data_IF_759226734280
#
_entry.id   IF_759226734280
#
_cell.length_a   1.000
_cell.length_b   1.000
_cell.length_c   1.000
_cell.angle_alpha   90.00
_cell.angle_beta   90.00
_cell.angle_gamma   90.00
#
_symmetry.space_group_name_H-M   'P 1'
#
loop_
_entity.id
_entity.type
_entity.pdbx_description
1 polymer ?
#
# COMPACT_ATOMS: atom_id res chain seq x y z
N UNK A 1 -3.88 -1.12 -10.96
CA UNK A 1 -2.61 -2.13 -10.35
C UNK A 1 -3.53 -2.68 -9.33
N UNK A 2 -2.67 -4.37 -9.24
CA UNK A 2 -3.60 -4.55 -8.35
C UNK A 2 -3.06 -3.86 -6.58
N UNK A 3 -3.68 -3.74 -5.94
CA UNK A 3 -3.32 -3.00 -4.27
C UNK A 3 -2.97 -3.85 -3.60
N UNK A 4 -2.22 -2.82 -2.61
CA UNK A 4 -1.63 -3.48 -1.69
C UNK A 4 -2.62 -5.03 -1.14
N UNK A 5 -2.06 -5.66 -1.05
CA UNK A 5 -2.40 -7.20 -0.29
C UNK A 5 -1.45 -8.17 0.18
N UNK A 6 -0.75 -8.08 1.22
CA UNK A 6 0.19 -8.34 2.05
C UNK A 6 0.02 -10.24 2.07
N UNK A 7 0.97 -10.87 1.56
CA UNK A 7 1.59 -12.31 2.02
C UNK A 7 1.11 -12.48 3.95
N UNK A 8 0.35 -13.51 4.32
CA UNK A 8 -0.14 -13.50 5.65
C UNK A 8 -1.61 -13.11 5.48
N UNK A 9 -1.95 -11.82 4.82
CA UNK A 9 -3.26 -11.35 4.57
C UNK A 9 -4.07 -12.59 3.41
N UNK A 10 -3.12 -12.19 2.84
CA UNK A 10 -3.89 -13.43 1.40
C UNK A 10 -2.72 -14.83 1.60
N UNK A 11 -3.99 -15.90 0.89
CA UNK A 11 -2.65 -17.49 1.32
C UNK A 11 -1.43 -16.92 -0.32
N UNK A 12 -0.62 -18.06 0.06
CA UNK A 12 0.57 -18.12 -1.20
C UNK A 12 0.04 -18.80 -2.61
N UNK A 13 -0.98 -19.03 -2.80
CA UNK A 13 -1.46 -18.98 -3.97
C UNK A 13 -2.55 -17.87 -4.61
N UNK A 14 -2.66 -17.17 -3.90
CA UNK A 14 -3.52 -15.86 -4.11
C UNK A 14 -2.18 -14.89 -4.17
N UNK A 15 -1.50 -14.78 -3.52
CA UNK A 15 -0.31 -13.73 -4.40
C UNK A 15 0.60 -14.06 -5.52
N UNK A 16 0.19 -15.45 -5.61
CA UNK A 16 1.39 -15.90 -7.00
C UNK A 16 0.27 -15.67 -8.23
N UNK A 17 -1.18 -16.07 -7.75
CA UNK A 17 -2.16 -15.95 -8.86
C UNK A 17 -2.09 -13.88 -9.42
N UNK A 18 -2.20 -13.08 -8.42
CA UNK A 18 -1.95 -11.76 -8.78
C UNK A 18 -0.85 -11.81 -9.56
N UNK A 19 0.34 -11.73 -8.44
CA UNK A 19 1.47 -11.35 -9.36
C UNK A 19 1.76 -12.32 -11.03
N UNK A 20 0.98 -13.45 -11.28
CA UNK A 20 0.83 -13.60 -12.93
C UNK A 20 0.25 -12.96 -13.58
N UNK A 21 -1.09 -12.45 -12.68
CA UNK A 21 -2.13 -11.61 -13.85
C UNK A 21 -1.51 -10.70 -14.01
N UNK A 22 -0.69 -10.03 -13.17
CA UNK A 22 -0.21 -8.08 -12.82
C UNK A 22 0.60 -8.41 -14.25
N UNK A 23 1.65 -9.74 -14.28
CA UNK A 23 2.68 -10.02 -15.30
C UNK A 23 1.73 -9.83 -16.67
N UNK A 24 0.89 -10.85 -16.91
CA UNK A 24 -0.06 -11.28 -17.97
C UNK A 24 -0.75 -9.67 -18.70
N UNK A 25 -1.17 -8.70 -17.39
CA UNK A 25 -1.58 -7.68 -17.91
C UNK A 25 -1.09 -6.67 -18.01
N UNK A 26 0.52 -6.86 -17.06
CA UNK A 26 1.27 -5.86 -18.13
C UNK A 26 1.00 -4.51 -16.77
N UNK A 27 0.60 -4.46 -15.90
CA UNK A 27 0.83 -3.77 -14.37
C UNK A 27 1.58 -4.55 -13.86
N UNK A 28 1.46 -3.57 -12.32
CA UNK A 28 2.55 -3.71 -11.35
C UNK A 28 1.46 -4.36 -10.04
N UNK A 29 1.87 -5.30 -9.44
CA UNK A 29 1.25 -6.00 -7.95
C UNK A 29 2.07 -4.99 -6.88
N UNK A 30 1.64 -4.25 -6.10
CA UNK A 30 1.74 -3.72 -4.71
C UNK A 30 1.70 -5.00 -3.64
N UNK A 31 2.85 -4.78 -3.11
CA UNK A 31 3.14 -5.62 -1.86
C UNK A 31 2.02 -6.24 -0.72
N UNK A 32 1.65 -5.06 -0.42
CA UNK A 32 1.44 -4.74 1.11
C UNK A 32 2.62 -4.70 1.81
N UNK A 33 2.49 -3.88 3.41
CA UNK A 33 3.13 -3.91 4.10
C UNK A 33 4.45 -5.04 4.69
N UNK A 34 3.72 -6.60 4.28
CA UNK A 34 4.10 -7.38 4.78
C UNK A 34 5.58 -8.05 4.34
N UNK A 35 6.01 -6.94 3.70
CA UNK A 35 7.28 -7.78 2.96
C UNK A 35 7.26 -8.38 1.45
N UNK A 36 7.99 -8.27 0.54
CA UNK A 36 8.10 -9.08 -0.49
C UNK A 36 8.43 -10.45 -0.24
N UNK A 37 7.14 -11.35 -0.21
CA UNK A 37 7.80 -13.12 -0.22
C UNK A 37 8.51 -13.70 -1.52
N UNK A 38 8.54 -14.25 -1.11
CA UNK A 38 8.93 -15.72 -2.36
C UNK A 38 7.89 -15.83 -3.62
N UNK A 39 6.42 -15.50 -2.86
CA UNK A 39 5.74 -16.02 -4.00
C UNK A 39 4.80 -14.62 -4.45
N UNK A 40 5.56 -13.69 -4.50
CA UNK A 40 6.00 -12.44 -5.01
C UNK A 40 6.91 -12.44 -6.16
N UNK A 41 7.98 -13.36 -5.72
CA UNK A 41 8.87 -13.38 -6.98
C UNK A 41 9.17 -14.30 -7.91
N UNK A 42 8.01 -15.32 -7.89
CA UNK A 42 8.04 -16.51 -8.29
C UNK A 42 7.32 -16.27 -9.89
N UNK A 43 6.66 -15.59 -10.60
CA UNK A 43 6.10 -15.39 -12.02
C UNK A 43 7.32 -14.11 -11.92
N UNK A 44 8.07 -13.21 -11.83
CA UNK A 44 8.20 -12.34 -12.36
C UNK A 44 7.68 -10.79 -12.69
N UNK A 45 6.21 -11.18 -12.09
CA UNK A 45 5.62 -9.67 -12.22
C UNK A 45 5.76 -8.32 -11.50
N UNK A 46 5.88 -7.42 -12.43
CA UNK A 46 6.20 -5.75 -11.32
C UNK A 46 5.69 -5.57 -10.43
N UNK A 47 6.65 -5.03 -9.36
CA UNK A 47 6.16 -4.75 -7.79
C UNK A 47 6.48 -3.10 -7.59
N UNK A 48 5.32 -3.05 -7.04
CA UNK A 48 5.16 -2.14 -5.96
C UNK A 48 5.69 -2.33 -4.77
N UNK A 49 6.80 -2.03 -4.27
CA UNK A 49 7.18 -2.77 -3.03
C UNK A 49 6.85 -1.70 -1.43
N UNK A 50 5.64 -2.02 -0.97
CA UNK A 50 4.86 -1.47 0.10
C UNK A 50 5.78 -1.09 1.55
N UNK A 51 5.98 -0.63 2.27
CA UNK A 51 6.95 -0.23 3.13
C UNK A 51 5.71 0.64 4.88
N UNK A 52 5.37 -0.25 5.24
CA UNK A 52 4.57 0.01 6.66
C UNK A 52 5.86 0.77 7.37
N UNK A 53 4.60 1.18 8.53
CA UNK A 53 5.83 1.94 10.33
C UNK A 53 6.28 0.19 11.04
N UNK A 54 6.13 -1.01 10.27
CA UNK A 54 6.86 -2.18 10.91
C UNK A 54 7.85 -2.25 10.30
N UNK A 55 8.37 -1.61 9.30
CA UNK A 55 9.62 -1.99 8.30
C UNK A 55 9.73 -3.31 7.80
N UNK A 56 8.79 -4.23 7.71
CA UNK A 56 8.73 -5.42 7.35
C UNK A 56 9.66 -5.56 5.59
N UNK A 57 11.19 -6.83 6.21
CA UNK A 57 11.52 -6.94 4.64
C UNK A 57 12.49 -5.47 5.05
N UNK A 58 12.89 -4.10 5.66
CA UNK A 58 13.92 -3.19 5.68
C UNK A 58 13.98 -3.21 6.82
N UNK A 59 13.90 -3.87 8.53
CA UNK A 59 14.05 -3.73 9.79
C UNK A 59 15.31 -4.29 10.75
N UNK A 60 15.38 -3.67 11.22
CA UNK A 60 16.42 -4.05 12.20
C UNK A 60 15.69 -4.66 13.13
N UNK A 61 16.67 -5.60 14.18
CA UNK A 61 16.01 -6.82 15.01
C UNK A 61 15.46 -5.47 15.81
N UNK A 62 15.71 -4.24 16.61
CA UNK A 62 14.70 -2.96 17.22
C UNK A 62 13.42 -2.45 16.62
N UNK A 63 13.49 -3.30 15.86
CA UNK A 63 12.05 -2.39 14.47
C UNK A 63 12.29 -1.38 13.97
N UNK A 64 13.43 -0.90 13.99
CA UNK A 64 13.86 0.49 13.19
C UNK A 64 14.32 0.12 11.67
N UNK A 65 14.29 0.69 11.23
CA UNK A 65 14.63 1.18 9.28
C UNK A 65 15.95 0.61 9.59
N UNK A 66 16.18 -0.44 8.72
CA UNK A 66 17.58 -0.94 8.11
C UNK A 66 17.49 -0.63 6.64
N UNK A 67 18.76 0.52 6.28
CA UNK A 67 19.12 1.07 4.87
C UNK A 67 19.79 0.02 3.94
N UNK A 68 20.53 -1.13 4.51
CA UNK A 68 20.81 -1.77 4.07
C UNK A 68 20.29 -3.11 3.37
N UNK A 69 19.38 -3.52 4.83
CA UNK A 69 18.14 -4.39 3.90
C UNK A 69 16.95 -3.78 3.17
N UNK A 70 17.07 -2.67 3.07
CA UNK A 70 16.00 -1.96 2.23
C UNK A 70 17.24 -1.88 0.73
N UNK A 71 18.15 -1.93 0.43
CA UNK A 71 18.85 -1.61 -0.37
C UNK A 71 18.94 -3.07 -1.48
N UNK A 72 18.90 -4.18 -0.19
CA UNK A 72 19.13 -5.73 -0.70
C UNK A 72 17.51 -5.79 -1.79
N UNK A 73 16.51 -5.27 -0.51
CA UNK A 73 15.07 -5.41 -1.50
C UNK A 73 14.72 -4.80 -2.52
N UNK A 74 15.13 -3.85 -2.60
CA UNK A 74 14.47 -2.69 -3.18
C UNK A 74 15.55 -2.53 -4.43
N UNK A 75 16.49 -3.10 -4.81
CA UNK A 75 17.37 -2.99 -6.24
C UNK A 75 16.83 -4.60 -6.93
N UNK A 76 16.14 -5.35 -6.49
CA UNK A 76 15.81 -6.32 -7.33
C UNK A 76 14.88 -5.69 -8.47
N UNK A 77 15.11 -6.78 -9.56
CA UNK A 77 14.72 -5.82 -11.11
C UNK A 77 13.08 -5.74 -11.08
N UNK A 78 12.44 -6.66 -10.12
CA UNK A 78 11.10 -6.37 -10.48
C UNK A 78 10.83 -5.69 -9.49
N UNK A 79 11.10 -5.33 -8.17
CA UNK A 79 10.73 -3.58 -7.88
C UNK A 79 10.84 -2.55 -8.72
N UNK A 80 9.74 -1.90 -9.10
CA UNK A 80 9.53 -0.86 -10.21
C UNK A 80 9.56 0.53 -9.31
N UNK A 81 8.66 0.63 -8.44
CA UNK A 81 8.17 1.93 -7.52
C UNK A 81 8.21 1.20 -6.10
N UNK A 82 8.62 2.14 -4.71
CA UNK A 82 8.64 2.09 -3.63
C UNK A 82 7.57 2.65 -2.92
N UNK A 83 6.41 2.22 -2.28
CA UNK A 83 5.58 3.05 -1.55
C UNK A 83 5.68 3.19 -0.14
N UNK A 84 5.74 4.41 0.93
CA UNK A 84 5.41 4.13 1.65
C UNK A 84 4.15 4.29 2.46
N UNK A 85 3.80 3.48 2.91
CA UNK A 85 2.71 3.36 3.74
C UNK A 85 2.23 4.56 5.00
N UNK A 86 1.46 5.63 5.00
CA UNK A 86 1.66 6.76 5.94
C UNK A 86 0.03 6.29 6.65
N UNK A 87 -0.94 5.36 5.83
CA UNK A 87 -2.45 5.27 6.46
C UNK A 87 -3.19 3.96 5.67
N UNK A 88 -4.02 3.47 5.77
CA UNK A 88 -4.84 2.71 5.25
C UNK A 88 -6.07 3.70 5.19
N UNK A 89 -6.89 3.48 4.22
CA UNK A 89 -8.56 3.45 4.56
C UNK A 89 -9.53 3.78 5.17
N UNK A 90 -9.41 2.22 5.48
CA UNK A 90 -10.60 1.28 6.39
C UNK A 90 -9.99 1.89 7.55
N UNK A 91 -8.89 2.25 8.07
CA UNK A 91 -8.45 2.77 9.85
C UNK A 91 -7.00 3.41 9.25
N UNK A 92 -7.33 4.75 9.14
CA UNK A 92 -6.24 5.76 9.25
C UNK A 92 -5.56 6.07 10.64
N UNK A 93 -4.28 5.63 11.26
CA UNK A 93 -4.00 5.77 12.15
C UNK A 93 -3.51 4.85 13.12
N UNK A 94 -4.27 3.96 12.79
CA UNK A 94 -4.44 2.38 12.90
C UNK A 94 -3.09 1.28 12.73
N UNK A 95 -2.34 0.65 13.30
CA UNK A 95 -1.33 -0.02 12.81
C UNK A 95 -2.16 -1.51 12.71
N UNK A 96 -0.79 -2.38 11.61
CA UNK A 96 -1.51 -3.65 11.41
C UNK A 96 -0.92 -4.83 12.52
N UNK A 97 -1.98 -5.36 12.44
CA UNK A 97 -2.28 -7.08 13.51
C UNK A 97 -2.09 -7.58 12.49
N UNK A 98 -1.65 -8.50 12.51
CA UNK A 98 -1.26 -10.50 12.29
C UNK A 98 -0.98 -10.91 13.44
N UNK A 99 -1.85 -12.15 13.79
CA UNK A 99 -1.96 -12.22 15.29
C UNK A 99 -1.29 -13.74 15.22
N UNK A 100 -0.65 -14.38 16.50
CA UNK A 100 0.69 -15.12 16.53
C UNK A 100 0.24 -16.18 15.57
N UNK A 101 -0.83 -17.11 15.88
CA UNK A 101 -1.28 -18.34 14.84
C UNK A 101 -1.22 -17.98 13.42
N UNK A 102 -1.43 -16.70 12.72
CA UNK A 102 -1.64 -16.49 11.77
C UNK A 102 -0.01 -16.21 11.02
N UNK A 103 0.86 -16.13 12.00
CA UNK A 103 2.46 -15.73 11.55
C UNK A 103 3.43 -17.38 11.90
N UNK A 104 3.09 -17.88 10.53
CA UNK A 104 3.91 -19.31 10.05
C UNK A 104 5.10 -18.79 10.04
N UNK A 105 6.14 -19.88 10.04
CA UNK A 105 7.58 -19.27 9.55
C UNK A 105 8.11 -19.08 8.31
N UNK A 106 7.09 -19.29 7.11
CA UNK A 106 7.51 -18.57 5.84
C UNK A 106 6.95 -16.79 5.95
N UNK A 107 6.00 -16.88 6.86
CA UNK A 107 5.45 -15.43 7.03
C UNK A 107 6.65 -14.95 8.19
N UNK A 108 7.23 -15.05 8.67
CA UNK A 108 7.67 -14.86 9.79
C UNK A 108 9.56 -14.24 9.13
N UNK A 109 9.76 -15.27 7.89
CA UNK A 109 10.81 -15.35 7.37
C UNK A 109 10.61 -13.76 6.84
N UNK A 110 9.56 -13.75 5.58
CA UNK A 110 9.19 -12.47 4.69
C UNK A 110 9.61 -11.58 5.68
N UNK A 111 8.48 -11.35 6.60
CA UNK A 111 8.69 -10.24 8.09
C UNK A 111 9.98 -9.89 8.85
N UNK A 112 10.84 -10.28 8.77
CA UNK A 112 11.93 -11.13 9.64
C UNK A 112 11.43 -10.43 10.97
N UNK A 113 10.75 -10.89 11.71
CA UNK A 113 9.95 -11.64 13.07
C UNK A 113 10.37 -12.96 13.67
N UNK A 114 9.92 -12.94 14.78
CA UNK A 114 9.90 -14.23 14.99
C UNK A 114 8.76 -15.48 15.15
N UNK A 115 8.69 -16.66 15.09
CA UNK A 115 7.66 -16.98 14.61
C UNK A 115 6.71 -17.52 16.18
N UNK A 116 5.11 -17.57 15.97
CA UNK A 116 5.05 -17.65 17.19
C UNK A 116 4.55 -16.70 18.17
N UNK A 117 4.78 -15.38 17.50
CA UNK A 117 4.46 -13.99 18.28
C UNK A 117 3.83 -12.88 17.26
N UNK A 118 2.92 -11.92 17.98
CA UNK A 118 2.03 -11.11 17.41
C UNK A 118 2.62 -10.51 16.63
N UNK A 119 2.74 -10.38 15.20
CA UNK A 119 3.86 -9.11 14.32
C UNK A 119 2.73 -7.75 14.52
N UNK A 120 3.12 -6.83 15.39
CA UNK A 120 2.11 -5.50 15.42
C UNK A 120 2.77 -4.53 14.52
N UNK A 121 2.35 -3.52 13.76
CA UNK A 121 3.13 -2.66 13.27
C UNK A 121 2.58 -1.66 14.20
N UNK A 122 3.64 -0.25 14.35
CA UNK A 122 3.66 0.72 15.22
C UNK A 122 2.29 1.39 14.17
N UNK A 123 1.42 2.48 15.23
CA UNK A 123 0.88 3.38 14.67
C UNK A 123 1.25 4.37 13.69
N UNK A 124 2.60 4.46 13.78
CA UNK A 124 3.64 5.99 13.16
C UNK A 124 5.08 5.03 12.56
N UNK A 125 5.58 6.21 11.35
CA UNK A 125 6.86 5.17 11.44
C UNK A 125 7.91 6.03 12.26
N UNK A 126 9.12 5.43 12.83
CA UNK A 126 10.14 5.94 13.40
C UNK A 126 11.05 6.70 12.90
N UNK A 127 11.14 6.92 11.31
CA UNK A 127 12.04 7.47 10.95
C UNK A 127 11.82 8.55 10.59
N UNK A 128 10.16 9.37 10.90
CA UNK A 128 9.74 10.86 10.42
C UNK A 128 8.63 10.61 11.86
N UNK A 129 8.65 11.84 12.36
CA UNK A 129 7.37 12.70 13.35
C UNK A 129 6.85 13.68 12.50
N UNK A 130 7.62 14.24 11.28
CA UNK A 130 6.78 15.93 11.03
C UNK A 130 6.58 15.83 9.17
N UNK A 131 5.69 16.41 8.37
CA UNK A 131 5.80 16.06 7.26
C UNK A 131 7.00 16.50 6.48
N UNK A 132 8.30 17.31 6.90
CA UNK A 132 9.51 17.93 6.49
C UNK A 132 10.66 16.65 6.64
N UNK A 133 10.63 15.90 7.51
CA UNK A 133 11.09 14.79 7.76
C UNK A 133 10.92 13.11 6.80
N UNK A 134 9.47 13.24 6.72
CA UNK A 134 8.52 12.62 5.88
C UNK A 134 9.33 12.66 4.70
N UNK A 135 9.58 13.79 3.81
CA UNK A 135 10.13 14.15 2.66
C UNK A 135 11.70 13.95 2.23
N UNK A 136 12.52 14.13 3.92
CA UNK A 136 13.71 14.13 3.90
C UNK A 136 14.10 12.32 3.73
N UNK A 137 12.74 11.29 3.97
CA UNK A 137 12.84 10.49 3.90
C UNK A 137 12.32 9.99 2.67
N UNK A 138 12.10 9.99 2.18
CA UNK A 138 11.45 9.80 0.49
C UNK A 138 12.94 9.94 -0.17
N UNK A 139 13.29 11.08 0.27
CA UNK A 139 14.62 11.55 -0.56
C UNK A 139 15.48 10.69 -0.67
N UNK A 140 16.01 9.90 0.75
CA UNK A 140 16.89 9.15 1.55
C UNK A 140 17.04 7.85 0.61
N UNK A 141 15.17 7.67 0.62
CA UNK A 141 15.13 6.58 0.06
C UNK A 141 15.26 6.12 -1.25
N UNK A 142 15.05 7.08 -2.21
CA UNK A 142 15.13 7.48 -3.49
C UNK A 142 16.45 7.30 -3.59
N UNK A 143 17.65 7.78 -3.07
CA UNK A 143 19.01 7.62 -3.45
C UNK A 143 19.88 6.23 -3.04
N UNK A 144 18.85 5.80 -1.94
CA UNK A 144 19.52 4.34 -2.02
C UNK A 144 18.70 3.18 -2.75
N UNK A 145 17.91 3.41 -3.55
CA UNK A 145 17.49 2.45 -4.54
C UNK A 145 17.56 3.50 -6.23
N UNK A 146 18.81 3.88 -6.00
CA UNK A 146 19.16 4.55 -7.31
C UNK A 146 18.24 5.00 -8.13
N UNK A 147 17.34 5.54 -7.73
CA UNK A 147 16.52 6.67 -8.10
C UNK A 147 15.46 5.96 -8.84
N UNK A 148 14.83 5.14 -8.48
CA UNK A 148 13.63 4.16 -8.42
C UNK A 148 12.54 5.49 -7.62
N UNK A 149 11.12 5.30 -8.25
CA UNK A 149 10.12 6.53 -7.81
C UNK A 149 9.65 5.63 -6.34
N UNK A 150 10.01 7.13 -5.87
CA UNK A 150 9.45 6.70 -4.03
C UNK A 150 8.36 7.79 -3.92
N UNK A 151 7.62 6.99 -3.72
CA UNK A 151 6.14 7.81 -3.22
C UNK A 151 5.62 7.50 -1.63
N UNK A 152 4.85 7.89 -1.59
CA UNK A 152 3.55 7.34 -0.33
C UNK A 152 2.41 7.17 -0.41
N UNK A 153 1.34 6.31 0.02
CA UNK A 153 0.25 6.39 0.70
C UNK A 153 -0.68 6.71 1.68
N UNK A 154 -1.68 7.53 1.67
CA UNK A 154 -2.38 8.31 2.69
C UNK A 154 -3.80 8.27 2.46
N UNK A 155 -4.49 7.94 3.58
CA UNK A 155 -5.87 8.43 3.67
C UNK A 155 -6.17 9.79 4.61
N UNK A 156 -6.84 10.74 3.62
CA UNK A 156 -6.91 11.79 4.19
C UNK A 156 -7.87 12.06 5.09
N UNK A 157 -7.48 11.87 6.80
CA UNK A 157 -8.08 12.46 8.03
C UNK A 157 -8.58 13.90 8.02
N UNK A 158 -7.76 14.93 8.46
CA UNK A 158 -8.12 15.98 8.50
C UNK A 158 -7.38 17.09 7.52
N UNK A 159 -8.08 17.82 6.36
CA UNK A 159 -7.34 18.78 5.12
C UNK A 159 -6.44 18.88 5.75
N UNK A 160 -6.15 20.00 6.57
CA UNK A 160 -4.82 20.69 7.26
C UNK A 160 -3.85 19.46 7.44
N UNK A 161 -3.84 18.34 7.96
CA UNK A 161 -2.58 17.22 7.72
C UNK A 161 -1.92 17.00 6.03
N UNK A 162 -3.11 17.33 5.37
CA UNK A 162 -2.56 16.95 3.87
C UNK A 162 -2.08 18.39 3.38
N UNK A 163 -2.69 19.58 3.52
CA UNK A 163 -1.69 20.84 3.34
C UNK A 163 -0.63 20.90 4.17
N UNK A 164 -0.24 20.39 5.48
CA UNK A 164 0.68 20.54 6.07
C UNK A 164 1.98 19.41 5.60
N UNK A 165 1.69 18.50 4.54
CA UNK A 165 2.86 17.90 3.46
C UNK A 165 2.90 18.84 2.25
N UNK A 166 1.35 19.10 2.09
CA UNK A 166 2.08 20.51 0.79
C UNK A 166 2.75 21.78 0.89
N UNK A 167 3.00 22.48 2.20
CA UNK A 167 3.82 23.16 2.40
C UNK A 167 4.80 22.84 2.62
N UNK A 168 5.11 21.30 3.35
CA UNK A 168 6.87 21.06 3.55
C UNK A 168 7.76 20.92 1.94
N UNK A 169 6.75 20.34 1.20
CA UNK A 169 7.42 20.26 -0.30
C UNK A 169 7.65 21.29 -0.81
N UNK A 170 6.92 22.54 -0.87
CA UNK A 170 7.06 23.81 -0.95
C UNK A 170 8.43 24.33 -0.32
N UNK A 171 8.21 23.94 1.40
CA UNK A 171 9.25 24.42 1.62
C UNK A 171 10.94 24.14 1.65
N UNK A 172 10.53 22.48 1.29
CA UNK A 172 12.11 21.81 0.95
C UNK A 172 12.48 21.81 -0.34
N UNK A 173 11.37 21.83 -0.94
CA UNK A 173 11.52 21.75 -2.62
C UNK A 173 11.63 20.31 -2.43
N UNK A 174 11.50 19.21 -1.96
CA UNK A 174 11.46 17.80 -2.51
C UNK A 174 9.99 17.21 -2.21
N UNK A 175 10.11 16.43 -3.26
CA UNK A 175 8.36 16.08 -3.91
C UNK A 175 8.85 14.74 -4.16
N UNK A 176 7.57 13.70 -3.41
CA UNK A 176 7.42 12.54 -3.91
C UNK A 176 7.14 12.23 -5.07
N UNK A 177 7.87 10.86 -5.93
CA UNK A 177 7.17 11.12 -7.35
C UNK A 177 5.78 10.74 -7.26
N UNK A 178 5.13 10.01 -6.47
CA UNK A 178 3.87 9.50 -6.49
C UNK A 178 3.25 9.79 -5.45
N UNK A 179 1.60 9.89 -5.29
CA UNK A 179 1.00 9.66 -4.10
C UNK A 179 -0.33 9.08 -4.54
N UNK A 180 -0.28 7.86 -3.29
CA UNK A 180 -1.57 6.90 -3.71
C UNK A 180 -2.80 7.23 -2.55
N UNK A 181 -3.77 8.18 -3.15
CA UNK A 181 -5.06 8.32 -2.05
C UNK A 181 -5.91 7.03 -1.92
N UNK A 182 -5.48 6.38 -0.59
CA UNK A 182 -6.59 5.44 -0.18
C UNK A 182 -7.63 5.74 0.50
N UNK A 183 -9.10 5.35 0.10
CA UNK A 183 -9.89 6.36 0.47
C UNK A 183 -10.79 5.40 1.61
N UNK A 184 -11.85 6.04 2.70
CA UNK A 184 -12.33 5.48 4.07
C UNK A 184 -12.82 4.54 3.68
N UNK A 185 -13.85 3.93 2.13
CA UNK A 185 -14.33 2.92 1.66
C UNK A 185 -13.75 1.59 1.69
N UNK A 186 -12.03 1.94 1.37
CA UNK A 186 -10.96 0.72 1.31
C UNK A 186 -11.42 -0.26 2.50
N UNK A 187 -10.92 -1.38 2.42
CA UNK A 187 -11.56 -2.42 3.14
C UNK A 187 -9.79 -3.55 3.68
N UNK A 188 -10.75 -3.86 4.90
CA UNK A 188 -9.84 -4.74 5.75
C UNK A 188 -10.22 -5.46 6.82
N UNK A 189 -10.42 -6.95 6.99
CA UNK A 189 -10.64 -7.51 8.12
C UNK A 189 -10.38 -7.14 9.33
N UNK A 190 -9.72 -6.60 9.54
CA UNK A 190 -8.49 -6.02 10.20
C UNK A 190 -9.04 -4.48 10.90
N UNK A 191 -9.47 -3.82 10.36
CA UNK A 191 -10.03 -2.68 10.24
C UNK A 191 -11.34 -2.53 11.75
N UNK A 192 -11.16 -1.94 12.48
CA UNK A 192 -12.35 -1.68 13.30
C UNK A 192 -13.89 -1.42 12.89
N UNK A 193 -14.92 -1.77 13.22
CA UNK A 193 -15.86 -1.58 12.39
C UNK A 193 -16.30 0.16 12.27
N UNK A 194 -15.57 0.82 13.75
CA UNK A 194 -16.41 2.00 14.01
C UNK A 194 -15.08 3.08 12.92
N UNK A 195 -14.40 2.75 12.27
CA UNK A 195 -13.20 3.05 11.86
C UNK A 195 -13.95 3.39 9.85
N UNK A 196 -13.98 1.65 9.48
CA UNK A 196 -14.39 1.85 8.30
C UNK A 196 -15.54 2.27 7.79
N UNK A 197 -14.99 3.18 7.02
CA UNK A 197 -16.08 4.37 6.40
C UNK A 197 -16.69 5.55 7.44
N UNK A 198 -16.15 5.73 8.30
CA UNK A 198 -16.53 6.86 9.20
C UNK A 198 -14.88 7.58 9.34
N UNK A 199 -13.82 7.29 9.80
CA UNK A 199 -12.71 8.04 9.72
C UNK A 199 -11.97 8.27 8.79
N UNK A 200 -11.73 8.26 7.61
CA UNK A 200 -11.11 9.02 6.72
C UNK A 200 -11.91 9.46 5.85
N UNK A 201 -11.42 10.32 4.91
CA UNK A 201 -12.48 10.83 3.78
C UNK A 201 -12.60 9.90 2.77
N UNK A 202 -13.72 10.07 2.15
CA UNK A 202 -13.92 9.12 0.84
C UNK A 202 -12.87 9.40 -0.41
N UNK A 203 -12.36 8.48 -1.17
CA UNK A 203 -11.70 8.18 -2.28
C UNK A 203 -11.87 9.20 -3.00
N UNK A 204 -12.77 9.23 -3.98
CA UNK A 204 -13.21 10.81 -4.58
C UNK A 204 -12.85 12.37 -3.73
N UNK A 205 -13.29 12.46 -2.75
CA UNK A 205 -13.33 13.70 -2.46
C UNK A 205 -11.48 13.98 -1.81
N UNK A 206 -11.07 12.51 -1.28
CA UNK A 206 -9.80 12.93 -1.20
C UNK A 206 -8.52 13.36 -2.19
N UNK A 207 -9.05 12.64 -3.38
CA UNK A 207 -8.23 12.60 -5.00
C UNK A 207 -8.78 14.15 -5.08
N UNK A 208 -9.85 14.60 -5.19
CA UNK A 208 -9.95 15.97 -5.43
C UNK A 208 -9.24 16.59 -4.94
N UNK A 209 -9.43 16.62 -3.49
CA UNK A 209 -8.64 17.48 -2.43
C UNK A 209 -7.06 17.27 -2.91
N UNK A 210 -6.31 16.37 -3.10
CA UNK A 210 -4.75 16.29 -3.58
C UNK A 210 -4.68 16.31 -4.92
N UNK A 211 -5.74 16.49 -5.68
CA UNK A 211 -5.29 16.75 -7.09
C UNK A 211 -5.26 18.39 -7.37
N UNK A 212 -6.05 19.15 -6.72
CA UNK A 212 -6.37 20.42 -6.46
C UNK A 212 -5.52 21.61 -6.25
N UNK A 213 -5.42 20.76 -4.89
CA UNK A 213 -3.62 21.27 -4.17
C UNK A 213 -2.46 20.95 -4.77
N UNK A 214 -2.62 19.91 -5.29
CA UNK A 214 -1.24 19.86 -6.62
C UNK A 214 -1.47 20.88 -8.00
N UNK A 215 -2.23 20.58 -8.06
CA UNK A 215 -2.88 21.80 -9.51
C UNK A 215 -2.24 23.47 -9.03
N UNK A 216 -3.18 24.06 -7.85
CA UNK A 216 -2.72 25.13 -7.65
C UNK A 216 -1.01 25.26 -7.03
N UNK A 217 -0.19 24.35 -6.39
CA UNK A 217 0.78 24.96 -6.06
C UNK A 217 2.00 24.32 -7.29
N UNK A 218 1.52 24.14 -8.39
CA UNK A 218 2.05 23.61 -9.95
C UNK A 218 2.68 22.55 -10.04
N UNK A 219 2.48 21.73 -9.06
CA UNK A 219 3.02 20.36 -8.88
C UNK A 219 2.85 19.21 -9.60
N UNK A 220 1.18 19.54 -9.73
CA UNK A 220 0.62 18.10 -10.57
C UNK A 220 1.61 17.44 -11.96
N UNK A 221 1.86 18.17 -12.44
CA UNK A 221 3.10 17.71 -13.56
C UNK A 221 3.95 16.95 -13.30
N UNK A 222 4.03 16.77 -11.63
CA UNK A 222 5.45 16.26 -11.32
C UNK A 222 5.33 14.70 -10.42
N UNK A 223 3.83 15.54 -9.65
CA UNK A 223 3.70 14.10 -9.06
C UNK A 223 2.70 13.82 -9.53
N UNK A 224 2.86 12.06 -9.58
CA UNK A 224 1.50 10.99 -10.22
C UNK A 224 1.02 10.87 -9.14
N UNK A 225 -0.48 10.36 -9.66
CA UNK A 225 -1.61 10.18 -8.09
C UNK A 225 -2.25 8.74 -8.69
N UNK A 226 -2.05 7.99 -7.58
CA UNK A 226 -2.74 6.40 -7.72
C UNK A 226 -4.10 7.21 -7.00
N UNK A 227 -4.85 6.03 -7.30
CA UNK A 227 -6.15 6.14 -5.79
C UNK A 227 -6.71 4.65 -6.18
N UNK A 228 -7.34 4.27 -4.24
CA UNK A 228 -7.30 3.01 -4.11
C UNK A 228 -8.89 3.47 -3.18
N UNK A 229 -9.98 2.55 -3.22
CA UNK A 229 -11.13 2.49 -2.57
C UNK A 229 -12.19 2.10 -3.56
N UNK A 230 -12.50 0.83 -2.93
CA UNK A 230 -13.23 0.14 -3.64
C UNK A 230 -13.71 0.16 -5.38
N UNK A 231 -12.85 -0.15 -5.63
CA UNK A 231 -12.37 0.11 -7.49
C UNK A 231 -12.47 -1.44 -7.99
N UNK A 232 -13.75 -1.37 -8.59
CA UNK A 232 -13.92 -2.74 -8.69
C UNK A 232 -14.94 -2.99 -10.66
N UNK A 233 -15.15 -1.84 -10.91
CA UNK A 233 -15.78 -2.42 -12.09
C UNK A 233 -14.95 -0.96 -13.11
N UNK A 234 -14.83 -1.30 -14.39
CA UNK A 234 -14.22 -0.24 -15.51
C UNK A 234 -14.73 0.75 -15.12
N UNK A 235 -15.79 1.44 -14.90
CA UNK A 235 -16.69 2.75 -14.91
C UNK A 235 -16.09 3.03 -14.19
N UNK A 236 -15.34 2.56 -12.50
CA UNK A 236 -15.02 3.53 -11.22
C UNK A 236 -13.49 3.52 -11.62
N UNK A 237 -13.24 2.80 -13.13
CA UNK A 237 -11.54 2.98 -12.91
C UNK A 237 -11.30 4.64 -13.96
N UNK A 238 -12.32 4.26 -14.87
CA UNK A 238 -12.93 5.50 -15.75
C UNK A 238 -13.22 6.76 -14.64
N UNK A 239 -14.23 6.32 -13.72
CA UNK A 239 -14.68 8.30 -13.05
C UNK A 239 -13.20 8.76 -12.54
N UNK A 240 -12.59 7.49 -11.46
CA UNK A 240 -11.31 8.18 -11.19
C UNK A 240 -10.08 8.53 -11.92
N UNK A 241 -9.75 7.64 -13.13
CA UNK A 241 -8.88 8.77 -14.07
C UNK A 241 -9.67 9.95 -14.49
N UNK A 242 -11.04 10.21 -14.90
CA UNK A 242 -11.34 11.40 -15.07
C UNK A 242 -11.40 12.82 -13.84
N UNK A 243 -11.41 11.90 -12.46
CA UNK A 243 -11.11 12.83 -11.60
C UNK A 243 -9.45 13.52 -11.49
N UNK A 244 -8.42 12.65 -12.02
CA UNK A 244 -7.32 12.97 -11.93
C UNK A 244 -6.39 12.09 -11.02
N UNK A 245 -6.68 11.01 -11.06
CA UNK A 245 -5.57 10.07 -11.11
C UNK A 245 -4.77 10.04 -12.19
N UNK A 246 -4.14 9.56 -11.99
CA UNK A 246 -3.10 8.61 -13.47
C UNK A 246 -3.00 7.45 -13.15
N UNK A 247 -3.48 6.39 -11.97
CA UNK A 247 -3.78 4.96 -12.41
C UNK A 247 -4.74 4.54 -10.84
N UNK A 248 -5.32 3.03 -10.99
CA UNK A 248 -5.94 2.86 -10.11
C UNK A 248 -5.46 1.57 -9.74
N UNK A 249 -5.69 1.39 -8.14
CA UNK A 249 -5.22 0.53 -7.74
C UNK A 249 -6.65 -0.28 -7.13
N UNK A 250 -6.75 -1.73 -7.74
CA UNK A 250 -7.93 -2.86 -7.51
C UNK A 250 -7.60 -4.10 -6.57
N UNK A 251 -8.27 -3.98 -5.72
CA UNK A 251 -7.87 -4.80 -4.45
C UNK A 251 -9.14 -5.84 -4.82
N UNK A 252 -10.67 -5.41 -4.67
CA UNK A 252 -11.62 -6.42 -4.44
C UNK A 252 -11.98 -6.92 -5.78
N UNK A 253 -11.67 -6.15 -6.63
CA UNK A 253 -11.82 -6.46 -8.04
C UNK A 253 -11.42 -7.57 -8.50
N UNK A 254 -9.96 -7.80 -8.35
CA UNK A 254 -9.26 -9.13 -8.85
C UNK A 254 -9.93 -10.68 -7.68
N UNK A 255 -10.01 -9.80 -5.95
CA UNK A 255 -10.46 -10.98 -5.07
C UNK A 255 -12.04 -11.59 -5.85
N UNK A 256 -12.70 -11.02 -6.39
CA UNK A 256 -14.27 -11.51 -6.64
C UNK A 256 -13.78 -12.02 -8.09
N UNK A 257 -13.34 -11.75 -8.99
CA UNK A 257 -12.61 -12.47 -10.18
C UNK A 257 -11.84 -13.84 -9.58
N UNK A 258 -11.12 -13.84 -8.62
CA UNK A 258 -10.70 -15.04 -8.37
C UNK A 258 -11.38 -16.12 -7.77
N UNK A 259 -12.25 -15.53 -6.65
CA UNK A 259 -13.43 -16.07 -6.30
C UNK A 259 -14.70 -16.89 -6.86
N UNK A 260 -14.58 -16.11 -8.10
CA UNK A 260 -15.57 -16.52 -8.95
C UNK A 260 -15.53 -17.62 -9.53
N UNK A 261 -13.80 -17.42 -10.41
CA UNK A 261 -13.42 -18.70 -10.82
C UNK A 261 -12.98 -19.85 -9.93
N UNK A 262 -13.15 -19.80 -8.78
CA UNK A 262 -13.11 -20.71 -7.59
C UNK A 262 -14.67 -21.87 -7.07
N UNK A 263 -15.54 -20.93 -7.39
CA UNK A 263 -17.09 -21.18 -6.80
C UNK A 263 -17.52 -22.14 -7.22
N UNK A 264 -17.58 -22.64 -8.05
CA UNK A 264 -18.09 -24.28 -8.42
C UNK A 264 -17.30 -25.28 -7.50
N UNK A 265 -16.37 -24.94 -7.24
CA UNK A 265 -15.63 -25.92 -5.97
C UNK A 265 -15.64 -25.92 -4.94
N UNK A 266 -16.24 -24.69 -3.97
CA UNK A 266 -16.06 -24.02 -2.73
C UNK A 266 -17.37 -24.26 -2.10
N UNK A 267 -17.80 -24.60 -1.42
CA UNK A 267 -18.95 -24.56 -0.16
C UNK A 267 -19.61 -22.95 0.07
N UNK A 268 -20.54 -22.31 0.03
CA UNK A 268 -21.35 -21.37 0.46
C UNK A 268 -20.98 -20.70 1.84
N UNK A 269 -19.93 -21.46 2.26
CA UNK A 269 -19.84 -20.81 3.53
C UNK A 269 -18.17 -20.14 3.78
N UNK A 270 -17.32 -20.54 2.70
CA UNK A 270 -15.65 -20.33 2.40
C UNK A 270 -16.14 -18.87 1.30
N UNK A 271 -17.18 -19.14 0.74
CA UNK A 271 -17.55 -17.85 -0.49
C UNK A 271 -18.27 -17.12 0.29
N UNK A 272 -18.57 -16.80 1.29
CA UNK A 272 -19.18 -15.80 2.13
C UNK A 272 -17.92 -15.34 3.41
N UNK A 273 -17.58 -16.40 3.75
CA UNK A 273 -16.21 -15.80 4.61
C UNK A 273 -15.69 -15.19 3.86
N UNK A 274 -15.14 -15.48 2.38
CA UNK A 274 -13.78 -14.73 1.91
C UNK A 274 -14.53 -13.12 1.51
N UNK A 275 -15.62 -13.05 1.22
CA UNK A 275 -16.43 -11.79 0.78
C UNK A 275 -16.17 -11.15 2.04
N UNK A 276 -16.40 -11.61 3.40
CA UNK A 276 -16.37 -10.51 4.40
C UNK A 276 -15.56 -10.37 4.72
N UNK A 277 -14.15 -10.39 4.21
CA UNK A 277 -13.03 -9.73 4.42
C UNK A 277 -12.65 -8.38 3.60
#
# INVERSE_FOLDING_TARGET
>A
NVSAMSFGALSANAVMALNLGAKKGGFAHDTGEGSISRYHREHGGDLIWEIGSGYFGCRNEDGTFSAERFVQNAMSPQVKMIEIKLSQGAKPGHGGVLPRPKVTPEIAEARGVPVGVDCVSPAAHSSFSNPVELLQFVQKLRELCEGKPVGFKLCIGHPWEWFGIAKAMQKTGIYPDFIVVDGSEGGTGAAPVEFTDHMGMPMLEGLRLVHNTLVGLKLRKQIRLGASGKIISGFDVMRTLALGADWCNSARGFMFAFIEQLAPHLSADFVRHAMSI
#
